data_IF_469053020843
#
_entry.id   IF_469053020843
#
_cell.length_a   1.000
_cell.length_b   1.000
_cell.length_c   1.000
_cell.angle_alpha   90.00
_cell.angle_beta   90.00
_cell.angle_gamma   90.00
#
_symmetry.space_group_name_H-M   'P 1'
#
loop_
_entity.id
_entity.type
_entity.pdbx_description
1 polymer ?
#
# COMPACT_ATOMS: atom_id res chain seq x y z
N UNK A 1 0.94 0.43 6.34
CA UNK A 1 0.80 -0.67 7.39
C UNK A 1 2.48 -1.53 6.73
N UNK A 2 3.39 -1.39 8.04
CA UNK A 2 4.53 -2.43 7.50
C UNK A 2 4.89 -3.64 8.66
N UNK A 3 3.95 -4.18 9.24
CA UNK A 3 4.10 -5.22 10.26
C UNK A 3 3.21 -6.44 9.27
N UNK A 4 3.87 -7.79 8.99
CA UNK A 4 2.79 -9.07 8.79
C UNK A 4 3.09 -10.04 9.23
N UNK A 5 2.39 -10.75 8.78
CA UNK A 5 2.71 -12.90 9.56
C UNK A 5 2.71 -13.70 8.52
N UNK A 6 3.57 -14.59 8.89
CA UNK A 6 3.09 -16.04 8.10
C UNK A 6 1.90 -16.56 7.85
N UNK A 7 1.71 -17.22 7.01
CA UNK A 7 0.58 -17.66 6.37
C UNK A 7 0.04 -18.75 7.32
N UNK A 8 1.38 -19.43 7.57
CA UNK A 8 1.64 -20.76 8.31
C UNK A 8 0.34 -20.44 9.48
N UNK A 9 -0.12 -21.57 9.82
CA UNK A 9 -0.94 -20.81 11.62
C UNK A 9 0.07 -21.19 12.82
N UNK A 10 1.13 -22.63 12.55
CA UNK A 10 1.85 -22.68 13.62
C UNK A 10 3.14 -21.89 13.85
N UNK A 11 3.58 -21.13 12.68
CA UNK A 11 4.45 -20.32 12.24
C UNK A 11 4.24 -18.41 13.24
N UNK A 12 2.71 -18.35 12.45
CA UNK A 12 2.32 -17.09 12.74
C UNK A 12 1.88 -17.27 14.59
N UNK A 13 1.77 -18.20 15.03
CA UNK A 13 1.78 -18.14 16.51
C UNK A 13 3.11 -18.70 17.56
N UNK A 14 4.20 -18.58 16.65
CA UNK A 14 5.38 -19.21 17.27
C UNK A 14 5.95 -17.48 18.64
N UNK A 15 5.31 -16.60 17.76
CA UNK A 15 5.74 -14.97 18.64
C UNK A 15 6.37 -14.61 17.98
N UNK A 16 6.41 -15.05 16.33
CA UNK A 16 7.46 -14.54 15.42
C UNK A 16 7.00 -13.55 14.54
N UNK A 17 7.49 -12.59 13.61
CA UNK A 17 6.21 -11.55 13.21
C UNK A 17 7.53 -11.47 11.43
N UNK A 18 6.77 -10.53 10.68
CA UNK A 18 7.80 -9.91 9.32
C UNK A 18 7.07 -8.51 9.48
N UNK A 19 8.22 -7.63 8.69
CA UNK A 19 8.09 -6.56 8.80
C UNK A 19 8.91 -6.10 6.82
N UNK A 20 8.11 -5.37 6.42
CA UNK A 20 8.23 -4.85 5.20
C UNK A 20 8.16 -3.13 4.93
N UNK A 21 9.40 -2.37 4.68
CA UNK A 21 8.88 -1.45 5.02
C UNK A 21 7.93 -0.59 3.84
N UNK A 22 7.21 0.71 4.43
CA UNK A 22 6.78 1.61 3.07
C UNK A 22 7.08 2.72 2.46
N UNK A 23 7.34 2.94 1.19
CA UNK A 23 8.34 4.05 0.75
C UNK A 23 7.24 4.97 0.36
N UNK A 24 6.33 6.24 0.70
CA UNK A 24 5.82 7.43 0.06
C UNK A 24 6.60 8.14 -0.74
N UNK A 25 6.61 8.83 -1.68
CA UNK A 25 7.65 9.79 -2.57
C UNK A 25 6.81 11.19 -2.38
N UNK A 26 7.52 11.87 -2.93
CA UNK A 26 7.41 13.59 -3.09
C UNK A 26 5.86 13.52 -3.90
N UNK A 27 4.87 14.98 -2.99
CA UNK A 27 3.64 15.30 -3.20
C UNK A 27 2.82 14.25 -3.23
N UNK A 28 2.50 13.29 -2.44
CA UNK A 28 1.41 12.19 -2.85
C UNK A 28 0.70 12.20 -1.83
N UNK A 29 -1.01 12.28 -2.66
CA UNK A 29 -1.89 12.70 -1.88
C UNK A 29 -2.80 11.01 -1.41
N UNK A 30 -2.66 11.06 -0.27
CA UNK A 30 -3.53 9.58 0.29
C UNK A 30 -4.99 9.90 0.89
N UNK A 31 -5.96 9.67 0.11
CA UNK A 31 -7.55 9.89 0.54
C UNK A 31 -7.80 9.02 1.95
N UNK A 32 -9.15 9.55 2.59
CA UNK A 32 -8.99 9.17 3.68
C UNK A 32 -9.48 7.42 3.96
N UNK A 33 -8.75 6.96 4.84
CA UNK A 33 -9.08 5.72 4.91
C UNK A 33 -8.54 4.66 3.82
N UNK A 34 -7.99 4.94 2.79
CA UNK A 34 -6.68 4.08 2.22
C UNK A 34 -6.08 3.33 3.52
N UNK A 35 -5.60 2.04 2.55
CA UNK A 35 -5.34 0.61 3.21
C UNK A 35 -4.21 0.49 1.95
N UNK A 36 -2.66 0.89 2.80
CA UNK A 36 -1.52 0.58 1.97
C UNK A 36 -0.78 -0.26 2.68
N UNK A 37 -0.63 -1.49 1.92
CA UNK A 37 0.23 -3.24 2.80
C UNK A 37 1.53 -2.77 2.89
N UNK A 38 2.22 -3.46 3.31
CA UNK A 38 3.55 -3.64 3.80
C UNK A 38 4.18 -4.07 2.53
N UNK A 39 5.59 -3.23 2.54
CA UNK A 39 6.43 -3.58 1.19
C UNK A 39 6.23 -2.56 -0.17
N UNK A 40 4.82 -2.02 0.30
CA UNK A 40 4.41 -0.96 -0.90
C UNK A 40 4.90 0.66 -1.27
N UNK A 41 5.82 0.52 -2.57
CA UNK A 41 6.28 1.88 -2.92
C UNK A 41 5.48 2.81 -3.47
N UNK A 42 5.27 4.16 -2.95
CA UNK A 42 4.12 5.29 -3.82
C UNK A 42 4.91 5.98 -4.72
N UNK A 43 4.59 6.32 -5.90
CA UNK A 43 5.91 7.40 -6.73
C UNK A 43 5.27 8.48 -6.58
N UNK A 44 6.41 9.68 -6.55
CA UNK A 44 6.03 11.07 -6.50
C UNK A 44 4.65 11.63 -7.23
N UNK A 45 3.82 12.40 -6.69
CA UNK A 45 2.77 13.21 -6.90
C UNK A 45 1.54 12.25 -7.22
N UNK A 46 1.75 10.85 -7.04
CA UNK A 46 0.35 9.89 -7.25
C UNK A 46 -0.61 10.50 -6.05
N UNK A 47 -1.89 9.79 -6.70
CA UNK A 47 -3.19 10.14 -5.87
C UNK A 47 -3.86 8.85 -5.39
N UNK A 48 -4.09 8.63 -4.33
CA UNK A 48 -4.76 7.19 -4.01
C UNK A 48 -6.03 7.68 -3.63
N UNK A 49 -7.16 7.08 -4.36
CA UNK A 49 -8.36 7.19 -3.70
C UNK A 49 -8.95 7.04 -2.97
N UNK A 50 -10.04 7.71 -1.97
CA UNK A 50 -10.44 7.16 -0.29
C UNK A 50 -10.85 5.69 -0.88
N UNK A 51 -10.67 4.75 0.52
CA UNK A 51 -11.13 3.69 0.87
C UNK A 51 -10.09 2.83 -0.16
N UNK A 52 -9.01 3.12 -1.04
CA UNK A 52 -8.22 2.35 -1.76
C UNK A 52 -7.56 1.15 -1.17
N UNK A 53 -7.58 0.11 -1.41
CA UNK A 53 -6.03 -1.04 -1.10
C UNK A 53 -5.33 -0.97 -1.74
N UNK A 54 -3.74 -0.18 -1.30
CA UNK A 54 -3.13 -0.76 -2.22
C UNK A 54 -2.17 -1.70 -1.87
N UNK A 55 -2.25 -2.99 -2.64
CA UNK A 55 -1.39 -4.45 -2.24
C UNK A 55 -0.18 -4.25 -3.26
N UNK A 56 0.05 -2.87 -4.28
CA UNK A 56 1.61 -2.84 -5.23
C UNK A 56 1.68 -1.84 -5.29
N UNK A 57 3.50 -2.07 -6.10
CA UNK A 57 3.35 -0.32 -5.75
C UNK A 57 3.07 0.33 -6.82
N UNK A 58 2.66 1.71 -6.32
CA UNK A 58 1.94 2.78 -7.41
C UNK A 58 2.84 3.60 -8.30
N UNK A 59 2.97 3.72 -9.30
CA UNK A 59 3.89 4.62 -10.46
C UNK A 59 3.58 6.18 -9.74
N UNK A 60 4.56 6.83 -10.00
CA UNK A 60 4.37 8.60 -10.29
C UNK A 60 3.05 9.05 -11.31
N UNK A 61 2.55 9.92 -11.23
CA UNK A 61 2.02 10.72 -11.85
C UNK A 61 0.61 9.79 -12.16
N UNK A 62 -0.34 9.08 -10.74
CA UNK A 62 -1.16 8.26 -11.53
C UNK A 62 -2.22 8.64 -10.26
N UNK A 63 -3.51 8.39 -10.51
CA UNK A 63 -4.32 8.01 -9.42
C UNK A 63 -4.87 6.94 -9.83
N UNK A 64 -5.00 5.99 -8.38
CA UNK A 64 -5.46 4.81 -7.98
C UNK A 64 -6.37 4.58 -7.34
N UNK A 65 -7.50 3.72 -7.43
CA UNK A 65 -8.52 3.77 -6.41
C UNK A 65 -9.59 1.79 -6.45
N UNK A 66 -10.13 2.07 -5.82
CA UNK A 66 -10.75 0.40 -5.66
C UNK A 66 -10.03 -0.51 -4.69
N UNK A 67 -10.55 -1.72 -4.46
CA UNK A 67 -9.66 -2.68 -3.91
C UNK A 67 -9.95 -4.01 -4.84
N UNK A 68 -8.80 -4.58 -5.02
CA UNK A 68 -7.24 -3.77 -5.02
C UNK A 68 -7.44 -2.68 -5.53
N UNK A 69 -6.74 -1.55 -5.05
CA UNK A 69 -5.94 -0.07 -5.58
C UNK A 69 -5.93 -0.65 -7.60
N UNK A 70 -6.49 -0.08 -8.15
CA UNK A 70 -5.92 -0.17 -9.97
C UNK A 70 -6.00 1.34 -10.36
N UNK A 71 -4.91 1.69 -11.11
CA UNK A 71 -4.67 2.67 -11.79
C UNK A 71 -6.06 3.80 -12.83
N UNK A 72 -6.39 4.77 -12.34
CA UNK A 72 -8.24 5.10 -13.15
C UNK A 72 -8.36 6.40 -13.49
N UNK A 73 -6.53 7.26 -13.52
CA UNK A 73 -6.26 8.38 -14.11
C UNK A 73 -4.54 8.21 -14.31
N UNK A 74 -4.17 9.05 -15.22
CA UNK A 74 -2.87 9.43 -15.36
C UNK A 74 -3.24 11.06 -15.23
N UNK A 75 -2.15 11.61 -14.32
CA UNK A 75 -1.85 12.76 -14.00
C UNK A 75 -1.20 14.22 -15.04
#
# INVERSE_FOLDING_TARGET
YTATHPLDAVERNSGRELGKPVTIGNNVWIGGRAVINPGVTIGDNAVVASGAVVIKNVPPNVVVGGNPAQPIKKL
#
